data_IF_351144906640
#
_entry.id   IF_351144906640
#
_cell.length_a   1.000
_cell.length_b   1.000
_cell.length_c   1.000
_cell.angle_alpha   90.00
_cell.angle_beta   90.00
_cell.angle_gamma   90.00
#
_symmetry.space_group_name_H-M   'P 1'
#
loop_
_entity.id
_entity.type
_entity.pdbx_description
1 polymer ?
#
# COMPACT_ATOMS: atom_id res chain seq x y z
N UNK A 1 -8.87 -16.20 40.96
CA UNK A 1 -8.25 -15.08 41.04
C UNK A 1 -9.02 -15.00 39.59
N UNK A 2 -10.15 -13.97 39.19
CA UNK A 2 -10.37 -13.53 38.01
C UNK A 2 -9.75 -12.96 37.32
N UNK A 3 -8.61 -13.10 36.35
CA UNK A 3 -7.96 -13.05 35.25
C UNK A 3 -8.32 -10.97 34.77
N UNK A 4 -7.64 -10.09 34.87
CA UNK A 4 -8.53 -8.84 34.80
C UNK A 4 -7.90 -9.07 33.10
N UNK A 5 -8.80 -8.00 32.58
CA UNK A 5 -8.23 -7.55 31.34
C UNK A 5 -7.17 -7.12 30.46
N UNK A 6 -7.05 -7.12 29.70
CA UNK A 6 -5.62 -6.13 28.81
C UNK A 6 -6.13 -5.45 28.15
N UNK A 7 -6.67 -4.06 28.14
CA UNK A 7 -7.04 -3.50 27.03
C UNK A 7 -5.67 -3.19 26.20
N UNK A 8 -6.64 -2.53 25.05
CA UNK A 8 -5.42 -1.88 24.12
C UNK A 8 -5.50 -0.14 24.61
N UNK A 9 -3.85 -0.13 24.39
CA UNK A 9 -3.51 1.45 24.98
C UNK A 9 -2.87 1.67 23.50
N UNK A 10 -2.87 3.04 23.04
CA UNK A 10 -2.93 3.37 21.72
C UNK A 10 -1.41 4.54 21.81
N UNK A 11 -1.17 4.16 22.69
CA UNK A 11 0.45 4.29 23.39
C UNK A 11 2.08 3.51 22.55
N UNK A 12 2.52 3.69 21.21
CA UNK A 12 3.45 3.06 21.12
C UNK A 12 5.50 3.20 22.21
N UNK A 13 4.64 3.86 23.12
CA UNK A 13 5.98 4.39 23.83
C UNK A 13 6.86 5.45 23.47
N UNK A 14 6.45 7.02 22.05
CA UNK A 14 6.89 7.85 21.90
C UNK A 14 8.19 8.10 21.44
N UNK A 15 8.61 8.49 20.50
CA UNK A 15 10.02 9.45 20.46
C UNK A 15 9.99 10.60 20.43
N UNK A 16 10.83 11.45 21.07
CA UNK A 16 11.01 12.34 21.86
C UNK A 16 10.07 13.24 21.59
N UNK A 17 9.34 13.55 20.43
CA UNK A 17 8.31 14.72 20.25
C UNK A 17 6.70 14.36 20.63
N UNK A 18 6.62 13.37 20.74
CA UNK A 18 5.20 12.91 21.18
C UNK A 18 5.14 12.62 22.37
N UNK A 19 4.64 13.65 23.77
CA UNK A 19 4.65 13.39 24.82
C UNK A 19 3.60 13.12 25.62
N UNK A 20 2.40 13.50 24.89
CA UNK A 20 1.31 13.14 26.02
C UNK A 20 0.38 11.69 25.84
N UNK A 21 0.94 10.44 26.74
CA UNK A 21 0.24 9.28 26.59
C UNK A 21 -1.03 9.83 26.66
N UNK A 22 -2.02 8.73 25.87
CA UNK A 22 -3.49 8.48 25.68
C UNK A 22 -3.84 8.88 26.96
N UNK A 23 -5.13 9.52 27.80
CA UNK A 23 -5.05 9.46 28.83
C UNK A 23 -6.42 8.46 29.44
N UNK A 24 -7.01 7.68 28.07
CA UNK A 24 -7.79 6.62 27.86
C UNK A 24 -7.59 5.61 26.95
N UNK A 25 -8.30 4.48 27.53
CA UNK A 25 -8.00 3.04 26.38
C UNK A 25 -8.75 3.11 25.33
N UNK A 26 -8.50 2.75 24.22
CA UNK A 26 -9.50 2.77 22.97
C UNK A 26 -10.55 2.55 22.92
N UNK A 27 -11.17 1.67 24.43
CA UNK A 27 -12.34 0.95 24.67
C UNK A 27 -13.12 1.97 25.31
N UNK A 28 -12.97 2.90 25.63
CA UNK A 28 -13.72 3.89 26.79
C UNK A 28 -13.80 3.51 27.95
N UNK A 29 -13.22 2.69 28.42
CA UNK A 29 -12.99 1.93 29.90
C UNK A 29 -12.47 3.00 30.57
N UNK A 30 -12.86 3.47 32.00
CA UNK A 30 -12.72 4.68 32.68
C UNK A 30 -12.15 4.01 33.81
N UNK A 31 -11.50 3.86 34.51
CA UNK A 31 -10.49 4.10 35.73
C UNK A 31 -9.26 3.79 35.78
N UNK A 32 -8.70 3.66 36.92
CA UNK A 32 -7.42 3.89 37.20
C UNK A 32 -6.79 2.12 36.66
N UNK A 33 -5.87 2.32 35.79
CA UNK A 33 -5.70 1.33 35.57
C UNK A 33 -3.83 0.68 35.72
N UNK A 34 -3.36 -0.24 35.86
CA UNK A 34 -1.80 -0.68 36.48
C UNK A 34 -1.48 -0.93 34.63
N UNK A 35 -0.43 -0.89 34.71
CA UNK A 35 -0.01 -1.05 33.38
C UNK A 35 0.08 -2.60 33.24
N UNK A 36 0.07 -3.26 33.90
CA UNK A 36 -0.26 -4.71 33.23
C UNK A 36 -1.73 -4.39 32.44
N UNK A 37 -2.37 -3.85 33.14
CA UNK A 37 -3.52 -3.65 32.24
C UNK A 37 -4.11 -2.99 31.22
N UNK A 38 -2.85 -2.59 30.22
CA UNK A 38 -2.32 -2.25 29.20
C UNK A 38 -1.29 -2.61 28.49
N UNK A 39 -2.09 -2.56 26.98
CA UNK A 39 -0.96 -3.35 26.00
C UNK A 39 -1.24 -2.06 24.96
N UNK A 40 -0.20 -1.88 24.17
CA UNK A 40 0.14 -1.52 22.87
C UNK A 40 -0.03 -2.31 21.37
N UNK A 41 0.75 -3.80 21.54
CA UNK A 41 0.36 -4.65 21.14
C UNK A 41 -1.24 -5.49 20.91
N UNK A 42 -1.96 -5.46 20.15
CA UNK A 42 -3.04 -6.15 19.89
C UNK A 42 -3.26 -7.57 19.47
N UNK A 43 -1.85 -7.97 19.97
CA UNK A 43 -1.65 -9.78 20.31
C UNK A 43 -1.79 -9.79 21.78
N UNK A 44 -1.78 -9.14 22.71
CA UNK A 44 -1.38 -9.15 23.90
C UNK A 44 -3.08 -8.60 24.73
N UNK A 45 -4.06 -8.03 24.12
CA UNK A 45 -5.31 -7.34 24.33
C UNK A 45 -6.12 -8.60 24.34
N UNK A 46 -6.95 -8.91 25.28
CA UNK A 46 -7.84 -9.52 25.56
C UNK A 46 -9.03 -9.52 26.52
N UNK A 47 -9.34 -7.96 26.51
CA UNK A 47 -10.63 -6.85 26.53
C UNK A 47 -11.57 -7.08 25.49
N UNK A 48 -12.50 -8.10 25.35
CA UNK A 48 -13.27 -7.94 24.79
C UNK A 48 -13.84 -7.12 23.92
N UNK A 49 -14.19 -5.64 24.36
CA UNK A 49 -14.91 -4.69 23.89
C UNK A 49 -13.33 -3.78 22.97
N UNK A 50 -12.33 -3.55 23.24
CA UNK A 50 -10.96 -3.55 22.45
C UNK A 50 -10.92 -4.56 21.07
N UNK A 51 -11.36 -5.71 21.01
CA UNK A 51 -11.23 -7.00 20.16
C UNK A 51 -12.10 -6.65 19.28
N UNK A 52 -13.56 -6.58 19.95
CA UNK A 52 -14.54 -5.93 18.65
C UNK A 52 -14.70 -4.86 17.90
N UNK A 53 -13.77 -3.63 18.41
CA UNK A 53 -13.46 -2.51 18.36
C UNK A 53 -12.32 -2.53 16.73
N UNK A 54 -11.55 -3.61 17.09
CA UNK A 54 -10.08 -3.97 16.07
C UNK A 54 -11.26 -4.82 15.01
N UNK A 55 -12.00 -5.64 15.44
CA UNK A 55 -13.11 -6.63 14.19
C UNK A 55 -13.89 -5.41 12.83
N UNK A 56 -14.26 -4.70 13.83
CA UNK A 56 -15.34 -3.41 12.88
C UNK A 56 -13.99 -2.78 12.05
N UNK A 57 -12.59 -2.32 12.96
CA UNK A 57 -11.74 -1.64 11.45
C UNK A 57 -11.23 -2.18 10.67
N UNK A 58 -10.82 -3.90 11.20
CA UNK A 58 -10.37 -4.38 9.61
C UNK A 58 -11.61 -4.58 8.85
N UNK A 59 -12.69 -5.27 9.28
CA UNK A 59 -13.95 -5.10 8.50
C UNK A 59 -14.09 -3.85 7.43
N UNK A 60 -13.91 -2.86 8.18
CA UNK A 60 -14.14 -1.24 7.08
C UNK A 60 -13.05 -0.98 6.36
N UNK A 61 -11.56 -1.27 6.70
CA UNK A 61 -10.57 -1.21 6.04
C UNK A 61 -10.44 -1.96 4.54
N UNK A 62 -11.03 -3.50 4.96
CA UNK A 62 -11.22 -4.37 3.90
C UNK A 62 -12.70 -4.08 3.27
N UNK A 63 -13.21 -3.42 3.61
CA UNK A 63 -14.11 -3.20 2.56
C UNK A 63 -13.85 -2.02 1.74
N UNK A 64 -13.27 -0.79 2.63
CA UNK A 64 -12.28 0.83 1.56
C UNK A 64 -11.49 -0.15 0.62
N UNK A 65 -10.60 -1.29 0.87
CA UNK A 65 -9.61 -1.90 -0.07
C UNK A 65 -10.24 -2.25 -1.17
N UNK A 66 -11.40 -3.36 -1.00
CA UNK A 66 -12.63 -3.93 -1.94
C UNK A 66 -13.09 -2.69 -2.67
N UNK A 67 -13.11 -1.83 -2.76
CA UNK A 67 -14.20 -0.46 -3.34
C UNK A 67 -13.32 0.66 -4.18
N UNK A 68 -11.54 0.48 -3.35
CA UNK A 68 -10.54 1.21 -4.40
C UNK A 68 -10.38 0.22 -5.81
N UNK A 69 -10.01 -1.52 -4.94
CA UNK A 69 -9.48 -1.95 -6.13
C UNK A 69 -10.95 -2.05 -7.21
N UNK A 70 -12.29 -2.11 -6.81
CA UNK A 70 -13.15 -2.04 -8.11
C UNK A 70 -12.91 -0.59 -8.85
N UNK A 71 -12.47 1.05 -8.00
CA UNK A 71 -12.51 1.92 -8.63
C UNK A 71 -11.28 1.92 -9.74
N UNK A 72 -10.00 1.06 -9.36
CA UNK A 72 -8.35 0.93 -9.79
C UNK A 72 -8.92 0.06 -11.15
N UNK A 73 -9.91 -1.01 -11.06
CA UNK A 73 -10.35 -2.34 -12.14
C UNK A 73 -11.09 -1.32 -13.10
N UNK A 74 -12.32 -0.59 -12.71
CA UNK A 74 -12.69 0.46 -14.14
C UNK A 74 -12.28 1.38 -14.50
N UNK A 75 -10.97 2.21 -14.12
CA UNK A 75 -10.03 3.05 -14.25
C UNK A 75 -8.99 2.31 -15.85
N UNK A 76 -8.63 0.91 -15.27
CA UNK A 76 -7.85 0.12 -16.06
C UNK A 76 -8.81 0.04 -17.69
N UNK A 77 -9.64 -0.26 -17.42
CA UNK A 77 -10.51 -0.66 -18.15
C UNK A 77 -11.11 0.08 -19.15
N UNK A 78 -11.57 1.35 -19.06
CA UNK A 78 -11.56 2.55 -19.72
C UNK A 78 -10.22 2.65 -20.32
N UNK A 79 -9.55 3.01 -19.56
CA UNK A 79 -8.26 3.06 -20.58
C UNK A 79 -8.31 2.24 -21.38
N UNK A 80 -7.88 0.73 -21.72
CA UNK A 80 -7.78 -0.06 -22.11
C UNK A 80 -8.96 -0.19 -23.23
N UNK A 81 -10.07 0.09 -23.08
CA UNK A 81 -11.23 0.66 -24.25
C UNK A 81 -11.10 2.00 -25.19
N UNK A 82 -10.32 3.13 -24.12
CA UNK A 82 -9.53 4.16 -25.32
C UNK A 82 -8.65 3.79 -26.01
N UNK A 83 -8.08 2.85 -25.62
CA UNK A 83 -6.55 2.68 -26.78
C UNK A 83 -7.53 1.49 -27.57
N UNK A 84 -8.37 1.06 -27.62
CA UNK A 84 -8.64 0.17 -28.82
C UNK A 84 -8.88 -1.37 -28.51
N UNK A 85 -8.62 -1.65 -26.76
CA UNK A 85 -8.35 -3.01 -26.37
C UNK A 85 -9.23 -3.78 -25.98
N UNK A 86 -9.74 -4.84 -25.90
CA UNK A 86 -11.34 -5.05 -25.58
C UNK A 86 -11.35 -5.93 -23.97
N UNK A 87 -9.82 -6.20 -23.66
CA UNK A 87 -9.60 -6.21 -22.03
C UNK A 87 -8.01 -6.15 -21.35
N UNK A 88 -8.21 -5.39 -20.47
CA UNK A 88 -6.97 -4.97 -19.96
C UNK A 88 -5.75 -5.96 -20.12
N UNK A 89 -6.04 -7.41 -20.33
CA UNK A 89 -5.01 -8.45 -20.06
C UNK A 89 -4.29 -8.30 -21.80
N UNK A 90 -5.01 -8.26 -22.06
CA UNK A 90 -4.87 -8.23 -24.28
C UNK A 90 -3.83 -6.61 -24.18
N UNK A 91 -4.38 -5.40 -23.36
CA UNK A 91 -3.90 -4.64 -24.08
C UNK A 91 -2.43 -4.45 -23.02
N UNK A 92 -2.45 -5.17 -21.98
CA UNK A 92 -1.24 -5.13 -21.48
C UNK A 92 -0.26 -6.16 -22.07
N UNK A 93 -0.55 -6.98 -22.84
CA UNK A 93 0.04 -8.20 -23.90
C UNK A 93 0.88 -6.81 -24.77
N UNK A 94 -0.03 -6.47 -26.03
CA UNK A 94 -0.10 -5.82 -26.76
C UNK A 94 1.01 -4.51 -26.28
N UNK A 95 0.81 -3.61 -25.70
CA UNK A 95 1.86 -2.65 -25.19
C UNK A 95 3.11 -3.44 -24.93
N UNK A 96 3.30 -4.31 -23.84
CA UNK A 96 4.63 -4.99 -23.53
C UNK A 96 5.14 -5.08 -25.00
N UNK A 97 4.49 -6.07 -26.08
CA UNK A 97 5.27 -6.42 -27.04
C UNK A 97 5.73 -4.91 -28.05
N UNK A 98 4.96 -3.81 -28.11
CA UNK A 98 5.24 -2.45 -28.85
C UNK A 98 6.34 -1.50 -28.31
N UNK A 99 6.52 -2.01 -26.51
CA UNK A 99 7.67 -1.80 -25.81
C UNK A 99 9.27 -2.56 -26.15
N UNK A 100 8.93 -3.72 -26.48
CA UNK A 100 10.05 -4.52 -26.61
C UNK A 100 10.65 -3.90 -27.91
N UNK A 101 9.79 -3.79 -28.87
CA UNK A 101 9.98 -3.53 -30.56
C UNK A 101 10.36 -2.08 -30.34
N UNK A 102 10.02 -1.24 -30.07
CA UNK A 102 10.93 0.28 -29.27
C UNK A 102 12.01 0.42 -28.78
N UNK A 103 12.52 -0.93 -28.00
CA UNK A 103 13.74 -1.01 -27.36
C UNK A 103 14.65 -1.70 -28.58
N UNK A 104 14.15 -2.39 -29.58
CA UNK A 104 14.90 -2.66 -30.28
C UNK A 104 15.39 -1.84 -31.88
N UNK A 105 14.54 -1.15 -31.71
CA UNK A 105 14.23 0.22 -33.26
C UNK A 105 15.68 1.69 -32.48
N UNK A 106 15.31 1.56 -31.04
CA UNK A 106 16.32 2.37 -30.34
C UNK A 106 17.54 1.95 -30.02
N UNK A 107 17.75 0.88 -30.32
CA UNK A 107 19.28 0.53 -29.93
C UNK A 107 19.97 0.47 -31.41
N UNK A 108 18.77 0.32 -32.55
CA UNK A 108 19.58 0.00 -33.73
C UNK A 108 19.89 1.42 -34.14
N UNK A 109 18.95 2.74 -34.11
CA UNK A 109 18.80 3.99 -34.30
C UNK A 109 20.57 4.50 -33.58
N UNK A 110 20.66 3.67 -32.04
CA UNK A 110 22.11 4.21 -31.54
C UNK A 110 23.12 3.90 -32.06
N UNK A 111 23.15 2.53 -32.52
CA UNK A 111 24.24 1.49 -33.16
C UNK A 111 25.08 2.30 -34.45
N UNK A 112 23.71 2.40 -35.27
CA UNK A 112 23.99 3.43 -36.72
C UNK A 112 24.23 5.43 -36.31
N UNK A 113 24.11 5.87 -35.60
CA UNK A 113 24.84 6.60 -35.01
C UNK A 113 25.99 6.81 -34.57
N UNK A 114 26.41 6.19 -33.89
CA UNK A 114 27.73 5.74 -33.33
C UNK A 114 28.80 5.16 -34.67
N UNK A 115 27.98 4.79 -35.48
CA UNK A 115 28.85 4.26 -36.64
C UNK A 115 29.39 4.89 -37.69
N UNK A 116 28.02 6.22 -37.69
CA UNK A 116 28.47 7.47 -38.31
C UNK A 116 29.51 8.74 -37.94
N UNK A 117 29.13 8.33 -36.19
CA UNK A 117 30.24 9.31 -35.71
C UNK A 117 31.76 8.68 -36.07
N UNK A 118 31.72 8.33 -35.46
CA UNK A 118 33.21 6.91 -36.23
C UNK A 118 33.93 7.36 -37.34
N UNK A 119 33.00 6.79 -38.12
CA UNK A 119 33.26 7.02 -39.91
C UNK A 119 33.59 8.56 -39.87
N UNK A 120 33.09 9.18 -39.18
CA UNK A 120 33.28 11.07 -39.65
C UNK A 120 34.53 11.59 -38.63
N UNK A 121 35.03 10.80 -37.90
CA UNK A 121 35.81 11.08 -36.93
C UNK A 121 36.94 11.32 -38.06
N UNK A 122 37.29 10.48 -38.69
CA UNK A 122 38.52 10.61 -39.66
C UNK A 122 38.64 11.90 -40.60
N UNK A 123 37.27 12.57 -41.01
CA UNK A 123 36.97 13.26 -41.54
C UNK A 123 37.80 14.95 -41.29
N UNK A 124 37.95 15.20 -39.80
CA UNK A 124 38.76 16.28 -39.12
C UNK A 124 39.84 15.88 -38.75
#
# INVERSE_FOLDING_TARGET
MSKRAVHMYEWDGGTEADQDPPEDVLCGTEGEMEDEQLASDWRHVTCKRCLKIREKQLGRRAAEERDQKVKLFDEAQAITIGLGHRNISTAIKALIKERDQLIVDNNLLREDRDGLLESGAHLL
#
